data_IF_361821073900
#
_entry.id   IF_361821073900
#
_cell.length_a   1.000
_cell.length_b   1.000
_cell.length_c   1.000
_cell.angle_alpha   90.00
_cell.angle_beta   90.00
_cell.angle_gamma   90.00
#
_symmetry.space_group_name_H-M   'P 1'
#
loop_
_entity.id
_entity.type
_entity.pdbx_description
1 polymer ?
#
# COMPACT_ATOMS: atom_id res chain seq x y z
N UNK A 1 16.40 13.74 18.59
CA UNK A 1 16.73 12.87 19.06
C UNK A 1 18.00 12.79 17.73
N UNK A 2 17.98 12.40 16.05
CA UNK A 2 18.74 12.24 15.14
C UNK A 2 19.86 12.64 15.00
N UNK A 3 19.56 14.06 15.77
CA UNK A 3 21.03 15.22 16.03
C UNK A 3 22.18 14.66 16.89
N UNK A 4 21.50 14.12 17.83
CA UNK A 4 22.13 13.50 19.45
C UNK A 4 22.46 12.12 18.77
N UNK A 5 21.92 11.68 18.28
CA UNK A 5 22.32 10.59 17.70
C UNK A 5 23.90 10.46 16.88
N UNK A 6 23.94 10.96 16.27
CA UNK A 6 25.01 11.67 15.01
C UNK A 6 25.85 12.41 15.61
N UNK A 7 26.14 13.21 16.23
CA UNK A 7 26.95 14.13 17.42
C UNK A 7 27.40 13.15 18.30
N UNK A 8 26.76 12.67 19.05
CA UNK A 8 26.95 12.20 20.62
C UNK A 8 27.13 10.37 20.75
N UNK A 9 26.19 9.81 19.61
CA UNK A 9 26.10 8.59 19.80
C UNK A 9 25.31 8.18 20.80
N UNK A 10 23.91 9.07 21.55
CA UNK A 10 23.40 8.68 22.54
C UNK A 10 22.06 9.30 22.17
N UNK A 11 21.53 8.22 21.77
CA UNK A 11 19.61 8.53 21.12
C UNK A 11 18.49 9.25 22.23
N UNK A 12 19.07 8.81 23.91
CA UNK A 12 17.85 8.95 25.06
C UNK A 12 17.45 7.75 25.17
N UNK A 13 17.07 8.15 26.51
CA UNK A 13 16.86 6.38 27.32
C UNK A 13 15.90 5.52 26.54
N UNK A 14 14.65 6.39 26.11
CA UNK A 14 13.86 5.26 25.42
C UNK A 14 13.99 4.89 24.19
N UNK A 15 14.82 5.11 23.35
CA UNK A 15 15.34 4.63 21.72
C UNK A 15 16.20 3.93 21.95
N UNK A 16 17.11 4.12 22.94
CA UNK A 16 18.24 2.77 23.59
C UNK A 16 17.48 1.84 24.39
N UNK A 17 16.75 2.27 24.91
CA UNK A 17 15.97 0.80 25.43
C UNK A 17 14.77 0.12 24.67
N UNK A 18 14.39 0.85 23.24
CA UNK A 18 13.55 0.47 22.48
C UNK A 18 14.59 -0.60 21.55
N UNK A 19 15.79 0.00 20.73
CA UNK A 19 16.76 -0.73 20.21
C UNK A 19 17.23 -1.56 21.00
N UNK A 20 17.26 -1.72 22.16
CA UNK A 20 17.69 -2.64 23.08
C UNK A 20 16.74 -4.05 23.18
N UNK A 21 15.22 -3.55 23.10
CA UNK A 21 14.34 -4.67 23.51
C UNK A 21 14.07 -4.90 21.97
N UNK A 22 14.30 -4.54 20.66
CA UNK A 22 13.95 -5.03 19.26
C UNK A 22 15.06 -5.95 18.98
N UNK A 23 16.45 -5.77 19.35
CA UNK A 23 17.55 -6.11 19.01
C UNK A 23 17.85 -7.46 19.88
N UNK A 24 17.73 -7.61 21.04
CA UNK A 24 17.71 -8.47 22.08
C UNK A 24 18.92 -9.08 21.86
N UNK A 25 20.60 -8.20 21.54
CA UNK A 25 21.44 -8.81 21.51
C UNK A 25 21.53 -9.58 19.71
N UNK A 26 21.10 -9.69 19.23
CA UNK A 26 21.43 -10.13 17.75
C UNK A 26 20.68 -9.02 16.78
N UNK A 27 21.83 -8.72 16.08
CA UNK A 27 21.50 -7.12 15.45
C UNK A 27 20.75 -7.43 13.62
N UNK A 28 20.93 -8.76 13.85
CA UNK A 28 20.53 -9.36 12.32
C UNK A 28 18.66 -9.68 12.75
N UNK A 29 18.59 -9.82 13.53
CA UNK A 29 16.85 -9.98 14.05
C UNK A 29 16.33 -9.02 14.12
N UNK A 30 17.40 -7.52 14.77
CA UNK A 30 16.78 -6.26 14.89
C UNK A 30 16.70 -5.66 13.25
N UNK A 31 17.56 -5.91 12.78
CA UNK A 31 17.71 -5.61 11.26
C UNK A 31 15.95 -6.13 10.52
N UNK A 32 16.12 -7.39 10.63
CA UNK A 32 14.69 -8.05 9.79
C UNK A 32 13.56 -7.33 10.64
N UNK A 33 13.57 -7.11 11.56
CA UNK A 33 12.06 -6.58 12.99
C UNK A 33 12.37 -4.84 12.01
N UNK A 34 13.09 -4.26 12.09
CA UNK A 34 12.96 -3.18 11.39
C UNK A 34 12.68 -3.06 10.17
N UNK A 35 13.17 -3.21 9.35
CA UNK A 35 12.53 -3.90 7.67
C UNK A 35 10.97 -4.14 7.54
N UNK A 36 10.52 -4.91 8.19
CA UNK A 36 8.90 -5.19 8.51
C UNK A 36 8.87 -3.71 8.92
N UNK A 37 9.20 -3.27 10.02
CA UNK A 37 8.26 -1.80 10.04
C UNK A 37 8.38 -1.19 9.63
N UNK A 38 9.33 -0.72 8.69
CA UNK A 38 9.60 0.45 7.98
C UNK A 38 8.44 -0.11 6.64
N UNK A 39 7.99 -1.68 6.16
CA UNK A 39 7.31 -1.68 5.55
C UNK A 39 5.68 -1.62 5.57
N UNK A 40 5.70 -1.83 7.01
CA UNK A 40 3.95 -1.16 7.57
C UNK A 40 3.81 -0.43 7.46
N UNK A 41 4.91 0.83 8.12
CA UNK A 41 4.67 2.41 7.93
C UNK A 41 4.35 2.47 6.34
N UNK A 42 4.79 2.11 5.63
CA UNK A 42 5.30 2.61 4.38
C UNK A 42 3.68 2.13 3.09
N UNK A 43 3.38 1.01 4.17
CA UNK A 43 2.01 0.58 3.44
C UNK A 43 0.81 1.05 4.20
N UNK A 44 0.96 1.96 5.59
CA UNK A 44 0.01 2.43 6.32
C UNK A 44 -0.33 3.84 5.51
N UNK A 45 0.99 4.08 5.41
CA UNK A 45 0.94 5.96 4.90
C UNK A 45 0.24 5.46 3.33
N UNK A 46 0.75 4.61 2.77
CA UNK A 46 -0.13 4.16 0.96
C UNK A 46 -1.32 4.19 1.15
N UNK A 47 -2.25 3.03 2.27
CA UNK A 47 -3.24 3.33 2.52
C UNK A 47 -4.04 4.29 2.45
N UNK A 48 -3.39 5.27 3.20
CA UNK A 48 -3.83 6.73 3.47
C UNK A 48 -3.89 7.33 2.54
N UNK A 49 -3.53 7.04 1.01
CA UNK A 49 -3.60 8.02 -0.15
C UNK A 49 -4.71 7.99 -0.90
N UNK A 50 -5.48 6.40 -0.44
CA UNK A 50 -6.25 5.68 -1.41
C UNK A 50 -7.71 6.55 -1.49
N UNK A 51 -8.12 7.11 -0.55
CA UNK A 51 -8.65 7.70 0.13
C UNK A 51 -9.25 9.03 -0.75
N UNK A 52 -7.89 10.02 -1.25
CA UNK A 52 -7.86 10.58 -1.99
C UNK A 52 -8.71 10.88 -3.41
N UNK A 53 -8.60 9.71 -3.90
CA UNK A 53 -8.59 9.01 -5.47
C UNK A 53 -10.03 8.71 -5.50
N UNK A 54 -10.84 7.84 -4.29
CA UNK A 54 -12.03 7.41 -3.87
C UNK A 54 -13.13 8.96 -4.08
N UNK A 55 -12.40 9.87 -3.16
CA UNK A 55 -13.16 11.54 -3.33
C UNK A 55 -12.87 11.99 -4.46
N UNK A 56 -11.80 11.94 -5.60
CA UNK A 56 -12.03 12.67 -6.39
C UNK A 56 -13.46 11.37 -7.73
N UNK A 57 -13.01 10.43 -7.96
CA UNK A 57 -14.22 9.91 -8.54
C UNK A 57 -15.47 10.10 -7.78
N UNK A 58 -15.81 10.29 -6.37
CA UNK A 58 -16.83 10.63 -6.25
C UNK A 58 -17.06 12.02 -6.70
N UNK A 59 -16.57 13.10 -6.91
CA UNK A 59 -16.75 14.63 -7.21
C UNK A 59 -17.24 14.47 -9.13
N UNK A 60 -16.64 13.19 -9.35
CA UNK A 60 -16.89 13.04 -10.64
C UNK A 60 -17.94 13.02 -11.14
N UNK A 61 -18.55 12.00 -10.30
CA UNK A 61 -19.92 11.15 -10.39
C UNK A 61 -20.93 12.07 -9.56
N UNK A 62 -20.40 12.69 -8.97
CA UNK A 62 -21.62 14.21 -8.43
C UNK A 62 -22.17 15.04 -9.34
N UNK A 63 -20.95 15.21 -10.22
CA UNK A 63 -20.94 15.73 -11.44
C UNK A 63 -22.18 15.41 -12.47
N UNK A 64 -22.67 14.19 -12.40
CA UNK A 64 -23.02 13.52 -13.29
C UNK A 64 -24.36 14.38 -13.70
N UNK A 65 -25.39 14.13 -12.84
CA UNK A 65 -26.51 15.00 -12.88
C UNK A 65 -26.54 16.38 -13.54
N UNK A 66 -25.79 17.30 -13.38
CA UNK A 66 -25.26 18.78 -13.81
C UNK A 66 -25.22 18.34 -15.46
N UNK A 67 -24.49 17.94 -15.64
CA UNK A 67 -23.90 17.43 -17.14
C UNK A 67 -25.09 16.66 -17.99
N UNK A 68 -25.67 15.92 -17.07
CA UNK A 68 -27.39 15.37 -18.15
C UNK A 68 -28.31 16.29 -17.59
N UNK A 69 -28.27 17.45 -16.95
CA UNK A 69 -29.34 18.59 -16.93
C UNK A 69 -28.61 19.48 -17.97
N UNK A 70 -27.50 19.66 -18.46
CA UNK A 70 -27.43 20.77 -19.37
C UNK A 70 -27.30 20.35 -21.14
N UNK A 71 -26.93 18.83 -21.11
CA UNK A 71 -27.63 18.35 -22.14
C UNK A 71 -29.30 18.11 -22.52
N UNK A 72 -29.98 18.42 -21.27
CA UNK A 72 -31.27 18.26 -21.36
C UNK A 72 -31.75 19.47 -21.61
N UNK A 73 -30.79 20.85 -21.10
CA UNK A 73 -31.54 21.84 -21.38
C UNK A 73 -30.88 22.61 -22.66
N UNK A 74 -29.87 22.08 -23.27
CA UNK A 74 -29.38 22.90 -24.74
C UNK A 74 -30.39 22.11 -25.51
N UNK A 75 -30.75 20.60 -25.42
CA UNK A 75 -31.54 20.25 -26.12
C UNK A 75 -32.87 20.45 -26.51
N UNK A 76 -33.50 21.62 -25.02
CA UNK A 76 -34.97 21.94 -24.89
C UNK A 76 -34.81 23.31 -25.48
N UNK A 77 -33.50 24.16 -25.64
CA UNK A 77 -33.28 25.12 -26.11
C UNK A 77 -33.20 25.10 -27.82
N UNK A 78 -32.91 23.83 -28.29
CA UNK A 78 -32.75 23.94 -29.86
C UNK A 78 -31.51 24.02 -30.02
N UNK A 79 -30.18 23.89 -29.20
CA UNK A 79 -28.91 24.02 -29.47
C UNK A 79 -28.63 22.87 -29.86
N UNK A 80 -29.02 21.72 -29.67
CA UNK A 80 -28.62 20.42 -30.10
C UNK A 80 -29.44 19.66 -30.65
N UNK A 81 -29.09 18.14 -31.60
CA UNK A 81 -30.63 17.21 -31.65
C UNK A 81 -30.43 16.42 -30.99
N UNK A 82 -31.38 15.39 -31.10
CA UNK A 82 -31.92 14.36 -30.45
C UNK A 82 -30.99 13.58 -30.60
N UNK A 83 -30.04 13.15 -31.78
CA UNK A 83 -29.18 12.42 -32.12
C UNK A 83 -27.56 12.20 -31.12
N UNK A 84 -27.50 13.75 -31.13
CA UNK A 84 -26.10 14.85 -30.50
C UNK A 84 -26.44 14.41 -28.76
N UNK A 85 -27.83 15.10 -28.26
CA UNK A 85 -27.71 14.57 -26.89
C UNK A 85 -28.01 12.64 -26.49
N UNK A 86 -28.05 12.08 -27.45
CA UNK A 86 -27.92 10.86 -27.00
C UNK A 86 -26.46 10.20 -27.26
N UNK A 87 -26.05 10.96 -27.98
CA UNK A 87 -24.23 10.45 -28.02
C UNK A 87 -23.66 10.83 -27.46
N UNK A 88 -23.71 12.10 -26.80
CA UNK A 88 -23.72 13.18 -25.56
C UNK A 88 -23.98 12.19 -23.92
N UNK A 89 -24.96 11.94 -23.84
CA UNK A 89 -25.50 11.26 -22.46
C UNK A 89 -24.34 9.78 -22.56
N UNK A 90 -24.98 9.02 -23.51
CA UNK A 90 -23.86 7.87 -23.82
C UNK A 90 -22.23 8.18 -23.58
N UNK A 91 -21.23 9.12 -24.01
CA UNK A 91 -20.23 9.47 -23.29
C UNK A 91 -20.16 9.78 -21.63
N UNK A 92 -21.29 10.30 -21.38
CA UNK A 92 -21.34 10.65 -19.63
C UNK A 92 -21.60 9.22 -18.86
N UNK A 93 -22.20 8.57 -19.50
CA UNK A 93 -22.28 7.12 -18.95
C UNK A 93 -20.77 6.48 -18.98
N UNK A 94 -20.50 6.17 -20.14
CA UNK A 94 -18.79 5.25 -20.23
C UNK A 94 -18.18 6.19 -19.56
N UNK A 95 -17.83 7.79 -19.13
CA UNK A 95 -17.41 8.58 -18.13
C UNK A 95 -17.87 7.53 -16.78
N UNK A 96 -18.99 7.76 -16.75
CA UNK A 96 -19.75 7.31 -15.29
C UNK A 96 -19.60 5.87 -14.75
N UNK A 97 -19.38 4.96 -16.00
CA UNK A 97 -18.56 3.47 -15.70
C UNK A 97 -17.36 3.44 -15.13
N UNK A 98 -16.63 4.37 -16.16
CA UNK A 98 -15.05 4.32 -16.11
C UNK A 98 -14.82 5.03 -14.25
N UNK A 99 -15.55 5.73 -13.85
CA UNK A 99 -15.19 6.61 -12.29
C UNK A 99 -15.58 5.41 -11.36
N UNK A 100 -16.88 4.60 -11.76
CA UNK A 100 -17.69 3.47 -10.50
C UNK A 100 -16.39 2.36 -10.93
N UNK A 101 -16.24 1.90 -11.66
CA UNK A 101 -15.02 0.78 -12.09
C UNK A 101 -14.32 1.16 -10.81
N UNK A 102 -13.47 2.22 -11.54
CA UNK A 102 -12.38 2.93 -10.62
C UNK A 102 -12.40 3.21 -9.15
N UNK A 103 -13.76 3.42 -8.65
CA UNK A 103 -14.06 3.89 -7.08
C UNK A 103 -13.99 1.98 -6.60
N UNK A 104 -14.23 1.33 -7.43
CA UNK A 104 -14.81 -0.26 -6.95
C UNK A 104 -13.02 -1.06 -6.92
N UNK A 105 -12.00 -1.10 -7.92
CA UNK A 105 -11.16 -1.51 -7.79
C UNK A 105 -9.93 -0.76 -6.95
N UNK A 106 -9.91 0.44 -6.89
CA UNK A 106 -9.17 1.59 -5.68
C UNK A 106 -8.90 1.00 -4.29
N UNK A 107 -10.44 0.39 -3.76
CA UNK A 107 -10.98 -0.10 -2.92
C UNK A 107 -10.34 -2.08 -2.44
N UNK A 108 -10.13 -2.37 -3.79
CA UNK A 108 -10.25 -3.76 -3.69
C UNK A 108 -8.34 -4.40 -3.93
N UNK A 109 -8.29 -4.73 -2.86
CA UNK A 109 -6.61 -5.59 -2.82
C UNK A 109 -5.42 -5.28 -3.58
N UNK A 110 -4.61 -4.47 -3.56
CA UNK A 110 -3.12 -4.76 -3.78
C UNK A 110 -2.09 -4.25 -2.90
N UNK A 111 -2.83 -3.87 -1.48
CA UNK A 111 -1.85 -3.42 -0.24
C UNK A 111 -1.55 -4.22 0.73
N UNK A 112 -2.73 -5.09 0.83
CA UNK A 112 -2.73 -6.34 2.44
C UNK A 112 -1.66 -7.16 1.84
N UNK A 113 -2.08 -8.07 0.10
CA UNK A 113 -1.64 -9.08 -0.23
C UNK A 113 0.21 -8.79 -0.38
N UNK A 114 0.33 -7.22 -1.48
CA UNK A 114 2.04 -7.15 -1.38
C UNK A 114 2.42 -6.87 -0.17
N UNK A 115 1.47 -6.55 1.00
CA UNK A 115 2.52 -6.65 2.19
C UNK A 115 2.81 -7.88 3.01
N UNK A 116 1.98 -9.07 2.49
CA UNK A 116 2.49 -10.37 3.21
C UNK A 116 3.34 -11.19 2.46
N UNK A 117 3.22 -10.88 1.19
CA UNK A 117 4.30 -11.49 -0.11
C UNK A 117 6.04 -10.59 0.43
N UNK A 118 6.15 -9.32 0.43
CA UNK A 118 7.34 -8.88 1.27
C UNK A 118 7.74 -8.96 2.38
N UNK A 119 6.63 -9.20 3.29
CA UNK A 119 7.44 -9.38 5.02
C UNK A 119 7.87 -11.16 4.82
N UNK A 120 7.05 -11.66 4.19
CA UNK A 120 7.20 -13.60 3.96
C UNK A 120 8.88 -13.42 3.13
N UNK A 121 9.01 -12.80 2.22
CA UNK A 121 10.43 -12.94 1.72
C UNK A 121 11.74 -12.13 2.51
N UNK A 122 10.88 -11.04 3.37
CA UNK A 122 11.95 -10.88 4.09
C UNK A 122 12.31 -11.73 5.17
N UNK A 123 11.87 -12.19 6.11
CA UNK A 123 11.60 -13.50 6.63
C UNK A 123 12.05 -14.85 5.87
N UNK A 124 11.87 -15.10 5.00
CA UNK A 124 13.10 -16.12 4.35
C UNK A 124 14.32 -15.39 4.21
N UNK A 125 14.91 -14.56 3.35
CA UNK A 125 15.98 -13.45 3.66
C UNK A 125 16.59 -13.70 5.16
N UNK A 126 16.17 -13.21 5.64
CA UNK A 126 16.60 -13.06 7.31
C UNK A 126 17.15 -14.25 7.95
N UNK A 127 15.90 -15.31 7.62
CA UNK A 127 16.43 -16.44 8.53
C UNK A 127 17.16 -16.96 7.69
N UNK A 128 17.38 -17.03 6.31
CA UNK A 128 18.60 -17.83 5.77
C UNK A 128 19.78 -16.99 6.31
N UNK A 129 19.94 -15.90 6.45
CA UNK A 129 21.23 -15.29 7.11
C UNK A 129 21.46 -15.63 8.64
N UNK A 130 20.06 -15.80 9.45
CA UNK A 130 20.36 -15.88 10.71
C UNK A 130 20.61 -17.95 10.65
N UNK A 131 20.37 -18.45 9.85
CA UNK A 131 20.78 -19.42 9.68
C UNK A 131 22.27 -19.91 9.34
N UNK A 132 22.43 -19.45 7.92
CA UNK A 132 24.26 -20.09 7.68
C UNK A 132 25.12 -18.80 8.78
N UNK A 133 24.58 -17.72 8.84
CA UNK A 133 26.10 -17.15 9.38
C UNK A 133 26.00 -16.98 11.19
N UNK A 134 24.91 -17.31 11.56
CA UNK A 134 24.64 -17.32 13.34
C UNK A 134 24.93 -18.66 13.78
N UNK A 135 24.22 -19.95 13.16
CA UNK A 135 23.83 -20.74 13.58
C UNK A 135 24.90 -22.11 12.89
N UNK A 136 25.66 -21.75 12.34
CA UNK A 136 26.48 -22.60 10.96
C UNK A 136 25.70 -23.82 10.13
N UNK A 137 24.07 -23.51 9.99
CA UNK A 137 23.60 -24.30 8.96
C UNK A 137 24.13 -24.22 7.66
N UNK A 138 24.28 -25.46 6.85
CA UNK A 138 24.37 -25.55 5.88
C UNK A 138 22.87 -24.83 4.81
N UNK A 139 23.77 -23.83 4.17
CA UNK A 139 22.59 -23.25 3.20
C UNK A 139 21.23 -23.75 2.86
N UNK A 140 21.19 -25.54 2.30
CA UNK A 140 20.15 -25.84 1.89
C UNK A 140 19.54 -26.72 3.23
N UNK A 141 19.69 -26.82 4.08
CA UNK A 141 19.14 -26.96 5.56
C UNK A 141 18.32 -25.45 6.15
N UNK A 142 19.19 -24.01 5.79
CA UNK A 142 18.93 -23.27 6.37
C UNK A 142 17.38 -22.73 5.32
N UNK A 143 17.59 -22.92 3.90
CA UNK A 143 16.77 -22.58 3.02
C UNK A 143 14.84 -23.61 3.57
N UNK A 144 15.44 -24.62 3.11
CA UNK A 144 14.04 -25.67 3.87
C UNK A 144 13.12 -25.58 5.50
N UNK A 145 14.55 -24.93 6.27
CA UNK A 145 13.36 -24.59 7.35
C UNK A 145 13.07 -23.47 7.38
N UNK A 146 13.53 -22.52 6.79
CA UNK A 146 13.37 -20.72 7.41
C UNK A 146 12.20 -20.59 6.48
N UNK A 147 12.28 -21.22 4.81
CA UNK A 147 10.91 -21.36 3.85
C UNK A 147 9.92 -21.51 4.61
N UNK A 148 9.87 -23.14 4.96
CA UNK A 148 8.84 -23.38 5.82
C UNK A 148 7.94 -22.65 6.71
N UNK A 149 8.79 -22.30 7.82
CA UNK A 149 8.34 -21.16 9.16
C UNK A 149 7.90 -19.71 8.42
N UNK A 150 8.53 -19.50 7.29
CA UNK A 150 8.24 -17.84 6.62
C UNK A 150 6.45 -17.91 6.31
N UNK A 151 6.68 -19.36 5.28
CA UNK A 151 4.93 -19.93 4.56
C UNK A 151 4.14 -20.12 5.95
N UNK A 152 4.43 -20.93 6.85
CA UNK A 152 3.61 -20.94 7.62
C UNK A 152 3.08 -19.86 8.45
N UNK A 153 4.08 -18.65 8.34
CA UNK A 153 3.71 -17.78 9.47
C UNK A 153 2.64 -16.49 8.32
N UNK A 154 2.60 -16.50 7.09
CA UNK A 154 2.36 -15.78 6.42
C UNK A 154 0.96 -16.19 5.62
#
# INVERSE_FOLDING_TARGET
STRLILLDGYAGNVIDSFGNFVVRGNYVVGAVVFLILVIINFIVITKGSGRIAEVAARFTLDAMPGKQMSIDAELNAGVIDEATATERRQKIQKEADFYGAMDGASKFVRGDAIAGILITVINVVGGIAIGVVQKNLPLNEALEKYTLLSIGDG
#
